data_IF_946324473261
#
_entry.id   IF_946324473261
#
_cell.length_a   1.000
_cell.length_b   1.000
_cell.length_c   1.000
_cell.angle_alpha   90.00
_cell.angle_beta   90.00
_cell.angle_gamma   90.00
#
_symmetry.space_group_name_H-M   'P 1'
#
loop_
_entity.id
_entity.type
_entity.pdbx_description
1 polymer ?
#
# COMPACT_ATOMS: atom_id res chain seq x y z
N UNK A 1 -43.93 14.02 -43.71
CA UNK A 1 -42.61 14.84 -43.68
C UNK A 1 -42.56 13.84 -42.50
N UNK A 2 -43.35 14.21 -40.90
CA UNK A 2 -42.41 13.69 -39.57
C UNK A 2 -42.15 12.31 -39.61
N UNK A 3 -42.93 11.60 -39.87
CA UNK A 3 -42.33 9.83 -40.50
C UNK A 3 -41.70 9.37 -40.60
N UNK A 4 -40.91 10.02 -41.83
CA UNK A 4 -39.24 10.26 -42.72
C UNK A 4 -38.18 10.29 -41.67
N UNK A 5 -38.51 11.11 -40.97
CA UNK A 5 -37.32 11.72 -40.26
C UNK A 5 -37.19 11.10 -38.78
N UNK A 6 -38.57 10.72 -38.05
CA UNK A 6 -38.54 9.55 -37.39
C UNK A 6 -37.81 8.11 -37.37
N UNK A 7 -38.16 7.32 -38.32
CA UNK A 7 -37.54 6.04 -38.41
C UNK A 7 -36.16 6.44 -38.62
N UNK A 8 -35.29 7.30 -39.52
CA UNK A 8 -34.15 6.75 -39.69
C UNK A 8 -33.09 7.14 -38.46
N UNK A 9 -34.07 7.97 -37.43
CA UNK A 9 -33.33 8.26 -36.09
C UNK A 9 -33.64 7.59 -34.85
N UNK A 10 -34.44 6.79 -35.10
CA UNK A 10 -34.97 5.62 -34.41
C UNK A 10 -34.14 4.30 -34.21
N UNK A 11 -34.11 4.32 -35.93
CA UNK A 11 -33.08 2.97 -36.19
C UNK A 11 -31.42 3.25 -36.13
N UNK A 12 -31.01 4.65 -36.46
CA UNK A 12 -29.79 4.80 -35.68
C UNK A 12 -29.16 4.67 -34.09
N UNK A 13 -30.69 5.13 -33.24
CA UNK A 13 -30.43 5.05 -32.14
C UNK A 13 -30.18 3.79 -31.53
N UNK A 14 -30.79 2.28 -32.62
CA UNK A 14 -31.06 1.30 -32.39
C UNK A 14 -29.60 0.43 -32.41
N UNK A 15 -28.78 1.14 -33.83
CA UNK A 15 -27.60 0.88 -34.20
C UNK A 15 -26.60 1.06 -33.25
N UNK A 16 -26.69 2.71 -32.56
CA UNK A 16 -25.59 3.18 -31.41
C UNK A 16 -25.88 2.10 -30.18
N UNK A 17 -26.48 2.13 -29.64
CA UNK A 17 -26.98 1.05 -28.65
C UNK A 17 -26.44 -0.37 -28.35
N UNK A 18 -26.85 -1.20 -29.52
CA UNK A 18 -26.03 -2.43 -30.28
C UNK A 18 -24.57 -2.14 -30.52
N UNK A 19 -23.82 -1.28 -30.90
CA UNK A 19 -22.95 -0.90 -31.37
C UNK A 19 -21.84 -0.64 -29.45
N UNK A 20 -22.70 0.49 -28.68
CA UNK A 20 -21.89 0.37 -27.93
C UNK A 20 -21.99 -1.14 -26.81
N UNK A 21 -23.01 -1.65 -26.87
CA UNK A 21 -22.65 -3.11 -26.14
C UNK A 21 -21.34 -3.66 -26.51
N UNK A 22 -21.32 -3.72 -27.79
CA UNK A 22 -20.21 -4.37 -28.59
C UNK A 22 -18.46 -3.94 -28.19
N UNK A 23 -18.30 -2.67 -28.07
CA UNK A 23 -17.48 -1.90 -28.08
C UNK A 23 -16.84 -2.08 -26.56
N UNK A 24 -18.03 -1.66 -25.76
CA UNK A 24 -17.37 -1.47 -24.12
C UNK A 24 -16.45 -2.28 -23.48
N UNK A 25 -17.01 -4.05 -23.66
CA UNK A 25 -15.83 -5.00 -23.41
C UNK A 25 -14.44 -4.59 -24.16
N UNK A 26 -14.62 -3.80 -25.24
CA UNK A 26 -12.93 -3.78 -26.05
C UNK A 26 -12.25 -2.79 -24.99
N UNK A 27 -12.95 -1.65 -24.58
CA UNK A 27 -12.40 -0.73 -24.13
C UNK A 27 -12.33 -0.82 -22.63
N UNK A 28 -12.24 -2.13 -22.02
CA UNK A 28 -12.55 -2.61 -20.36
C UNK A 28 -11.52 -3.84 -20.52
N UNK A 29 -10.90 -4.25 -21.90
CA UNK A 29 -9.97 -5.20 -22.12
C UNK A 29 -8.69 -4.67 -22.31
N UNK A 30 -8.78 -3.05 -23.24
CA UNK A 30 -7.74 -2.38 -23.49
C UNK A 30 -7.16 -2.03 -22.36
N UNK A 31 -7.68 -1.66 -21.47
CA UNK A 31 -7.48 -0.81 -19.89
C UNK A 31 -6.62 -2.24 -18.85
N UNK A 32 -7.19 -3.25 -18.61
CA UNK A 32 -6.54 -4.26 -18.33
C UNK A 32 -4.91 -4.26 -18.84
N UNK A 33 -4.76 -4.89 -20.04
CA UNK A 33 -3.54 -5.34 -20.83
C UNK A 33 -3.06 -4.13 -20.57
N UNK A 34 -3.11 -2.78 -20.57
CA UNK A 34 -2.55 -1.89 -20.13
C UNK A 34 -2.05 -1.61 -18.92
N UNK A 35 -2.73 -1.81 -18.26
CA UNK A 35 -2.13 -2.23 -16.43
C UNK A 35 -1.12 -3.12 -15.86
N UNK A 36 -1.53 -4.69 -16.93
CA UNK A 36 -0.45 -5.50 -17.03
C UNK A 36 1.08 -5.19 -17.60
N UNK A 37 0.81 -4.40 -18.97
CA UNK A 37 2.06 -4.20 -19.35
C UNK A 37 3.27 -3.07 -18.62
N UNK A 38 2.34 -2.21 -17.96
CA UNK A 38 2.69 -1.11 -17.36
C UNK A 38 3.49 -1.86 -16.05
N UNK A 39 2.51 -2.69 -15.19
CA UNK A 39 2.94 -3.45 -14.21
C UNK A 39 4.04 -3.94 -14.32
N UNK A 40 4.29 -5.01 -15.24
CA UNK A 40 5.78 -5.57 -16.20
C UNK A 40 7.14 -4.79 -16.30
N UNK A 41 6.59 -3.36 -16.51
CA UNK A 41 7.64 -2.21 -16.78
C UNK A 41 8.32 -2.19 -15.60
N UNK A 42 7.10 -1.98 -14.81
CA UNK A 42 8.18 -1.42 -13.40
C UNK A 42 8.48 -2.45 -12.61
N UNK A 43 8.12 -4.03 -12.46
CA UNK A 43 8.80 -5.26 -12.58
C UNK A 43 9.78 -5.42 -13.32
N UNK A 44 10.75 -4.92 -14.57
CA UNK A 44 11.39 -5.15 -15.26
C UNK A 44 12.94 -4.02 -14.51
N UNK A 45 12.31 -2.93 -14.21
CA UNK A 45 13.22 -1.76 -14.00
C UNK A 45 13.58 -1.91 -12.53
N UNK A 46 12.55 -2.23 -11.66
CA UNK A 46 13.26 -3.14 -10.65
C UNK A 46 14.03 -4.02 -10.14
N UNK A 47 13.88 -5.17 -10.71
CA UNK A 47 14.51 -6.31 -11.12
C UNK A 47 15.19 -6.14 -11.76
N UNK A 48 15.90 -4.97 -12.49
CA UNK A 48 17.19 -4.99 -13.26
C UNK A 48 18.29 -5.81 -13.63
N UNK A 49 18.84 -5.64 -11.99
CA UNK A 49 20.36 -6.18 -11.39
C UNK A 49 19.84 -7.68 -11.59
N UNK A 50 18.63 -8.27 -11.67
CA UNK A 50 18.29 -9.83 -11.40
C UNK A 50 18.90 -9.95 -12.55
N UNK A 51 18.11 -9.00 -13.80
CA UNK A 51 17.85 -9.98 -15.25
C UNK A 51 19.12 -9.75 -15.63
N UNK A 52 20.18 -9.08 -15.09
CA UNK A 52 21.60 -8.60 -15.71
C UNK A 52 22.86 -9.61 -14.92
N UNK A 53 22.11 -10.20 -13.80
CA UNK A 53 23.21 -11.22 -12.72
C UNK A 53 22.68 -12.25 -13.63
N UNK A 54 21.72 -12.76 -14.49
CA UNK A 54 21.40 -14.10 -14.91
C UNK A 54 21.32 -14.06 -16.43
N UNK A 55 21.94 -12.76 -17.13
CA UNK A 55 21.98 -12.80 -18.48
C UNK A 55 20.36 -13.20 -19.35
N UNK A 56 19.85 -12.51 -18.51
CA UNK A 56 17.88 -13.02 -18.91
C UNK A 56 17.89 -11.81 -19.99
N UNK A 57 18.20 -10.93 -19.90
CA UNK A 57 17.90 -9.67 -21.41
C UNK A 57 16.82 -10.33 -22.35
N UNK A 58 17.35 -11.10 -23.01
CA UNK A 58 16.61 -11.73 -24.32
C UNK A 58 15.01 -11.91 -24.03
N UNK A 59 15.19 -12.91 -22.92
CA UNK A 59 14.08 -13.38 -22.40
C UNK A 59 13.16 -12.33 -21.74
N UNK A 60 13.59 -11.54 -21.07
CA UNK A 60 12.65 -10.53 -20.67
C UNK A 60 11.91 -9.30 -21.95
N UNK A 61 13.17 -9.09 -22.72
CA UNK A 61 12.28 -8.13 -23.87
C UNK A 61 11.41 -9.15 -24.78
N UNK A 62 11.69 -10.95 -24.94
CA UNK A 62 10.36 -11.40 -25.60
C UNK A 62 8.91 -11.52 -24.68
N UNK A 63 9.33 -11.63 -23.62
CA UNK A 63 8.11 -11.25 -22.07
C UNK A 63 7.15 -10.05 -22.61
N UNK A 64 8.37 -9.07 -22.88
CA UNK A 64 7.42 -7.31 -22.88
C UNK A 64 6.99 -7.18 -24.17
N UNK A 65 7.70 -7.86 -25.31
CA UNK A 65 7.41 -7.63 -26.61
C UNK A 65 5.85 -8.40 -26.89
N UNK A 66 5.42 -9.54 -26.27
CA UNK A 66 4.07 -9.95 -26.12
C UNK A 66 3.19 -9.14 -25.60
N UNK A 67 3.65 -8.60 -24.33
CA UNK A 67 2.87 -7.64 -23.76
C UNK A 67 2.40 -6.98 -24.60
N UNK A 68 3.45 -5.75 -25.52
CA UNK A 68 2.97 -4.66 -26.34
C UNK A 68 2.28 -5.15 -27.28
N UNK A 69 2.29 -6.11 -27.89
CA UNK A 69 1.62 -6.79 -29.27
C UNK A 69 0.21 -7.42 -28.87
N UNK A 70 -0.02 -8.01 -27.58
CA UNK A 70 -1.51 -7.81 -26.71
C UNK A 70 -1.62 -6.60 -26.89
N UNK A 71 -1.35 -5.19 -26.57
CA UNK A 71 -1.66 -4.36 -26.01
C UNK A 71 -2.16 -3.70 -27.50
N UNK A 72 -1.21 -3.92 -28.47
CA UNK A 72 -1.17 -3.40 -30.01
C UNK A 72 -2.57 -3.86 -30.61
N UNK A 73 -2.69 -4.95 -30.74
CA UNK A 73 -3.83 -5.76 -30.97
C UNK A 73 -5.12 -5.22 -30.61
N UNK A 74 -5.18 -5.45 -29.69
CA UNK A 74 -6.40 -4.57 -28.54
C UNK A 74 -6.73 -3.32 -28.73
N UNK A 75 -5.75 -2.39 -29.01
CA UNK A 75 -6.09 -1.39 -29.55
C UNK A 75 -6.20 -1.01 -31.06
N UNK A 76 -5.80 -1.84 -31.90
CA UNK A 76 -6.20 -1.86 -33.39
C UNK A 76 -7.38 -2.29 -33.33
N UNK A 77 -7.95 -3.44 -32.78
CA UNK A 77 -9.10 -3.80 -32.72
C UNK A 77 -9.79 -2.75 -32.30
N UNK A 78 -9.75 -1.88 -30.79
CA UNK A 78 -10.64 -0.60 -31.07
C UNK A 78 -10.65 0.35 -31.82
N UNK A 79 -9.62 0.89 -31.95
CA UNK A 79 -9.88 1.97 -33.12
C UNK A 79 -10.28 1.19 -34.49
N UNK A 80 -10.18 -0.23 -34.93
CA UNK A 80 -11.29 -0.59 -35.95
C UNK A 80 -12.28 -0.74 -35.90
N UNK A 81 -13.13 -1.18 -34.43
CA UNK A 81 -14.57 -1.23 -34.23
C UNK A 81 -15.34 0.28 -34.39
N UNK A 82 -14.48 1.23 -33.56
CA UNK A 82 -15.15 2.66 -33.98
C UNK A 82 -14.82 2.97 -35.18
N UNK A 83 -13.60 3.58 -35.86
CA UNK A 83 -13.64 3.70 -37.18
C UNK A 83 -15.04 3.30 -37.88
N UNK A 84 -15.17 1.84 -38.09
CA UNK A 84 -16.27 0.84 -38.41
C UNK A 84 -17.74 1.58 -38.36
N UNK A 85 -17.66 2.13 -36.84
CA UNK A 85 -19.14 2.77 -36.31
C UNK A 85 -18.99 3.84 -37.11
N UNK A 86 -18.15 4.99 -36.78
CA UNK A 86 -18.28 5.98 -37.02
C UNK A 86 -18.60 6.26 -38.50
N UNK A 87 -18.08 5.57 -39.50
CA UNK A 87 -18.13 5.30 -40.85
C UNK A 87 -19.27 5.30 -41.50
N UNK A 88 -19.88 4.42 -40.54
CA UNK A 88 -21.58 3.47 -40.95
C UNK A 88 -22.11 4.64 -40.73
N UNK A 89 -22.31 4.71 -39.40
CA UNK A 89 -23.16 6.05 -38.98
C UNK A 89 -22.92 7.32 -39.99
N UNK A 90 -22.24 8.25 -40.31
CA UNK A 90 -22.04 8.95 -41.10
C UNK A 90 -22.60 8.54 -42.08
N UNK A 91 -22.24 7.24 -43.27
CA UNK A 91 -22.58 7.07 -44.34
C UNK A 91 -24.14 7.05 -44.11
N UNK A 92 -24.39 6.30 -43.09
CA UNK A 92 -26.18 6.31 -43.43
C UNK A 92 -26.90 7.74 -42.91
N UNK A 93 -26.41 8.40 -42.62
CA UNK A 93 -26.81 10.30 -42.14
C UNK A 93 -26.73 10.67 -44.00
N UNK A 94 -25.93 10.25 -44.13
CA UNK A 94 -25.50 10.40 -45.75
C UNK A 94 -26.58 10.26 -46.53
N UNK A 95 -27.22 9.02 -46.57
CA UNK A 95 -28.05 8.60 -47.32
C UNK A 95 -29.68 8.76 -46.92
N UNK A 96 -29.47 9.11 -45.70
CA UNK A 96 -30.98 9.58 -45.05
C UNK A 96 -30.39 11.00 -45.83
N UNK A 97 -29.84 11.90 -45.70
CA UNK A 97 -29.79 13.35 -46.17
C UNK A 97 -30.30 13.15 -47.39
N UNK A 98 -29.65 12.89 -48.25
CA UNK A 98 -29.91 12.57 -49.75
C UNK A 98 -31.41 12.45 -49.98
N UNK A 99 -31.87 11.19 -49.17
CA UNK A 99 -33.41 10.38 -49.22
C UNK A 99 -34.32 12.12 -49.02
N UNK A 100 -33.98 12.83 -48.00
CA UNK A 100 -34.61 13.82 -47.56
C UNK A 100 -34.68 14.94 -48.42
N UNK A 101 -33.44 14.95 -49.14
CA UNK A 101 -33.45 16.39 -50.52
C UNK A 101 -34.46 16.06 -51.50
N UNK A 102 -34.20 14.93 -51.69
CA UNK A 102 -34.98 14.04 -52.94
C UNK A 102 -36.39 14.30 -52.90
N UNK A 103 -36.54 13.73 -51.53
CA UNK A 103 -38.29 13.70 -50.82
C UNK A 103 -39.01 15.28 -51.29
N UNK A 104 -37.62 15.86 -50.17
CA UNK A 104 -38.59 17.91 -50.41
C UNK A 104 -38.30 18.13 -51.55
N UNK A 105 -37.30 18.06 -52.61
CA UNK A 105 -37.55 18.62 -53.73
C UNK A 105 -38.69 17.68 -55.00
N UNK A 106 -39.34 16.77 -54.63
CA UNK A 106 -40.60 16.45 -55.48
C UNK A 106 -41.80 16.90 -54.63
N UNK A 107 -41.33 17.59 -53.79
CA UNK A 107 -42.95 18.29 -53.04
C UNK A 107 -42.50 19.03 -53.52
N UNK A 108 -41.70 20.31 -53.80
CA UNK A 108 -41.26 21.61 -53.82
C UNK A 108 -41.84 21.74 -55.61
N UNK A 109 -41.61 20.56 -56.46
CA UNK A 109 -41.91 20.79 -57.30
C UNK A 109 -43.25 20.21 -57.91
N UNK A 110 -44.36 19.61 -57.12
CA UNK A 110 -45.60 19.77 -57.01
C UNK A 110 -46.05 21.04 -56.06
N UNK A 111 -45.74 21.55 -55.79
CA UNK A 111 -45.77 22.98 -55.64
C UNK A 111 -46.32 23.31 -54.09
N UNK A 112 -45.62 21.98 -52.79
CA UNK A 112 -46.82 21.15 -51.69
C UNK A 112 -45.66 22.55 -50.70
N UNK A 113 -44.21 22.82 -51.15
CA UNK A 113 -42.97 23.39 -50.53
C UNK A 113 -42.59 24.36 -51.28
N UNK A 114 -42.19 25.78 -50.42
CA UNK A 114 -41.75 26.65 -51.05
C UNK A 114 -40.07 26.37 -50.90
N UNK A 115 -39.50 27.05 -52.18
CA UNK A 115 -38.02 27.34 -52.05
C UNK A 115 -37.52 27.33 -51.20
N UNK A 116 -37.83 28.74 -50.12
CA UNK A 116 -37.67 28.90 -48.57
C UNK A 116 -37.57 27.89 -47.77
N UNK A 117 -38.46 27.35 -47.55
CA UNK A 117 -38.65 26.42 -46.48
C UNK A 117 -38.08 25.21 -46.54
N UNK A 118 -37.72 24.78 -48.16
CA UNK A 118 -36.90 23.48 -48.50
C UNK A 118 -35.45 23.88 -47.69
N UNK A 119 -35.22 25.36 -48.23
CA UNK A 119 -33.59 25.63 -47.95
C UNK A 119 -33.83 25.98 -46.14
N UNK A 120 -34.80 26.26 -45.23
CA UNK A 120 -35.12 26.08 -43.58
C UNK A 120 -34.60 24.78 -43.21
N UNK A 121 -35.43 24.25 -44.01
CA UNK A 121 -35.49 22.43 -43.28
C UNK A 121 -34.01 22.07 -43.54
N UNK A 122 -33.67 21.80 -45.24
CA UNK A 122 -32.01 21.64 -45.26
C UNK A 122 -31.13 22.22 -44.34
N UNK A 123 -31.40 23.49 -43.74
CA UNK A 123 -30.50 23.76 -43.19
C UNK A 123 -30.38 23.22 -41.41
N UNK A 124 -32.30 23.34 -41.03
CA UNK A 124 -32.37 22.73 -39.69
C UNK A 124 -31.65 21.50 -39.56
N UNK A 125 -31.74 20.78 -40.83
CA UNK A 125 -31.66 19.26 -40.63
C UNK A 125 -29.98 19.16 -40.40
N UNK A 126 -29.07 20.00 -41.08
CA UNK A 126 -27.58 20.05 -41.23
C UNK A 126 -27.36 20.18 -39.84
N UNK A 127 -28.33 20.97 -39.00
CA UNK A 127 -28.03 22.01 -37.45
C UNK A 127 -28.43 20.55 -36.08
N UNK A 128 -28.70 19.82 -36.74
CA UNK A 128 -29.09 18.10 -36.00
C UNK A 128 -28.60 17.69 -35.39
N UNK A 129 -27.96 17.31 -36.72
CA UNK A 129 -26.72 16.09 -37.21
C UNK A 129 -25.54 16.31 -36.13
N UNK A 130 -24.97 17.27 -36.01
CA UNK A 130 -23.71 17.29 -35.57
C UNK A 130 -23.92 17.97 -33.87
N UNK A 131 -25.49 17.79 -33.01
CA UNK A 131 -25.30 17.72 -31.79
C UNK A 131 -25.36 16.29 -31.15
N UNK A 132 -26.37 15.37 -32.28
CA UNK A 132 -26.54 13.90 -32.19
C UNK A 132 -25.14 13.01 -32.41
N UNK A 133 -23.90 13.33 -32.96
CA UNK A 133 -22.57 12.86 -33.34
C UNK A 133 -22.35 13.29 -32.30
N UNK A 134 -22.15 14.24 -31.32
CA UNK A 134 -21.63 14.80 -29.98
C UNK A 134 -21.82 13.81 -28.61
N UNK A 135 -23.14 13.99 -29.21
CA UNK A 135 -23.73 13.57 -27.82
C UNK A 135 -23.71 11.96 -27.49
N UNK A 136 -23.44 11.10 -28.67
CA UNK A 136 -22.32 9.71 -28.70
C UNK A 136 -21.74 9.61 -28.49
N UNK A 137 -20.82 10.47 -28.49
CA UNK A 137 -18.79 11.03 -28.12
C UNK A 137 -18.76 11.11 -26.67
N UNK A 138 -19.94 11.83 -26.40
CA UNK A 138 -20.48 12.29 -24.77
C UNK A 138 -20.23 10.90 -23.60
N UNK A 139 -21.47 10.52 -24.47
CA UNK A 139 -21.94 8.81 -23.61
C UNK A 139 -20.67 7.93 -23.47
N UNK A 140 -19.86 7.84 -24.34
CA UNK A 140 -18.60 7.21 -24.30
C UNK A 140 -17.78 7.56 -22.91
N UNK A 141 -17.33 9.02 -23.51
CA UNK A 141 -16.47 10.12 -22.46
C UNK A 141 -16.87 9.63 -20.99
N UNK A 142 -18.22 9.73 -21.18
CA UNK A 142 -19.50 9.77 -19.67
C UNK A 142 -19.08 8.61 -18.60
N UNK A 143 -19.35 7.44 -19.55
CA UNK A 143 -19.45 6.01 -18.98
C UNK A 143 -17.66 5.56 -18.73
N UNK A 144 -16.51 6.29 -18.98
CA UNK A 144 -15.38 6.16 -18.41
C UNK A 144 -15.08 7.15 -17.56
N UNK A 145 -15.69 8.21 -16.95
CA UNK A 145 -15.76 9.17 -16.28
C UNK A 145 -16.43 8.55 -14.76
N UNK A 146 -17.42 8.04 -15.11
CA UNK A 146 -18.15 7.50 -14.50
C UNK A 146 -17.36 6.09 -13.57
N UNK A 147 -16.82 5.37 -14.29
CA UNK A 147 -16.41 4.05 -14.00
C UNK A 147 -15.22 5.03 -13.06
N UNK A 148 -14.80 5.63 -13.31
CA UNK A 148 -13.19 6.63 -12.64
C UNK A 148 -13.72 6.72 -11.43
N UNK A 149 -15.14 7.02 -11.38
CA UNK A 149 -15.71 7.97 -10.10
C UNK A 149 -15.89 6.73 -8.87
N UNK A 150 -16.88 5.86 -9.78
CA UNK A 150 -16.98 4.48 -9.01
C UNK A 150 -16.10 4.23 -8.21
N UNK A 151 -15.13 4.13 -8.80
CA UNK A 151 -13.43 3.46 -7.96
C UNK A 151 -13.17 4.22 -6.89
N UNK A 152 -13.14 5.68 -7.11
CA UNK A 152 -12.91 6.72 -6.06
C UNK A 152 -13.99 6.54 -4.71
N UNK A 153 -15.34 6.01 -5.70
CA UNK A 153 -16.12 6.53 -4.10
C UNK A 153 -15.97 5.18 -3.31
N UNK A 154 -15.70 3.92 -4.32
CA UNK A 154 -15.45 2.29 -3.47
C UNK A 154 -14.01 2.78 -2.52
N UNK A 155 -13.00 3.69 -2.90
CA UNK A 155 -12.28 3.84 -2.18
C UNK A 155 -12.31 5.04 -1.10
N UNK A 156 -13.42 5.73 -1.29
CA UNK A 156 -13.47 7.00 -0.06
C UNK A 156 -14.84 6.16 1.48
N UNK A 157 -15.39 5.22 0.25
CA UNK A 157 -16.30 4.42 1.49
C UNK A 157 -15.62 3.35 1.96
N UNK A 158 -14.13 3.04 2.12
CA UNK A 158 -13.52 2.07 2.76
C UNK A 158 -13.23 2.82 4.15
N UNK A 159 -14.03 2.24 5.21
CA UNK A 159 -13.68 2.58 6.36
C UNK A 159 -12.53 2.57 6.82
N UNK A 160 -12.17 4.04 7.61
CA UNK A 160 -10.92 4.40 7.65
C UNK A 160 -10.06 3.88 9.75
N UNK A 161 -9.35 3.37 9.76
CA UNK A 161 -9.29 2.93 10.36
C UNK A 161 -9.36 3.32 12.38
N UNK A 162 -9.16 4.48 12.08
CA UNK A 162 -9.79 5.23 13.17
C UNK A 162 -11.80 6.23 13.47
N UNK A 163 -12.32 4.94 12.37
CA UNK A 163 -13.62 4.89 12.47
C UNK A 163 -14.47 4.02 13.25
N UNK A 164 -13.52 3.36 13.91
CA UNK A 164 -14.06 2.10 14.06
C UNK A 164 -15.03 2.80 15.70
N UNK A 165 -16.34 2.58 15.69
CA UNK A 165 -16.95 3.07 16.71
C UNK A 165 -17.24 2.42 18.33
N UNK A 166 -16.29 1.38 18.38
CA UNK A 166 -15.93 0.93 19.47
C UNK A 166 -15.00 1.00 20.43
N UNK A 167 -14.14 1.98 19.70
CA UNK A 167 -12.37 2.40 20.07
C UNK A 167 -13.15 3.80 20.47
N UNK A 168 -13.44 3.77 21.88
CA UNK A 168 -13.86 5.12 22.42
C UNK A 168 -13.14 5.62 23.46
N UNK A 169 -12.23 4.75 24.06
CA UNK A 169 -11.19 4.78 25.46
C UNK A 169 -9.93 5.57 25.07
N UNK A 170 -9.69 6.69 25.67
CA UNK A 170 -8.40 7.46 25.35
C UNK A 170 -7.78 7.42 26.28
N UNK A 171 -6.20 7.19 25.91
CA UNK A 171 -5.31 6.58 27.60
C UNK A 171 -4.28 8.32 27.00
N UNK A 172 -4.65 8.89 28.59
CA UNK A 172 -3.92 10.27 29.01
C UNK A 172 -2.80 9.80 29.44
N UNK A 173 -2.59 8.60 30.16
CA UNK A 173 -0.93 8.06 30.75
C UNK A 173 -0.78 6.26 30.27
N UNK A 174 0.33 6.24 30.05
CA UNK A 174 0.64 4.39 29.87
C UNK A 174 1.34 4.31 30.83
N UNK A 175 1.58 3.27 31.62
CA UNK A 175 2.30 2.74 32.15
C UNK A 175 3.11 1.50 31.51
N UNK A 176 2.47 0.91 30.43
CA UNK A 176 2.59 -0.21 29.71
C UNK A 176 3.25 -1.62 30.48
N UNK A 177 1.79 -1.86 30.87
CA UNK A 177 1.38 -3.15 31.44
C UNK A 177 0.40 -3.73 30.14
N UNK A 178 0.68 -4.90 29.06
CA UNK A 178 0.55 -5.42 28.19
C UNK A 178 0.57 -6.95 28.78
N UNK A 179 -0.69 -7.41 28.47
CA UNK A 179 -1.57 -8.64 28.67
C UNK A 179 -2.10 -9.38 27.52
N UNK A 180 -1.54 -10.21 26.80
CA UNK A 180 -2.46 -11.20 25.96
C UNK A 180 -3.56 -12.40 26.86
N UNK A 181 -4.68 -12.53 26.56
CA UNK A 181 -5.43 -13.44 27.31
C UNK A 181 -6.23 -14.51 26.28
N UNK A 182 -5.89 -15.49 25.95
CA UNK A 182 -6.08 -16.66 25.29
C UNK A 182 -6.17 -15.86 23.56
N UNK A 183 -5.17 -15.32 23.30
CA UNK A 183 -5.36 -14.94 21.81
C UNK A 183 -4.71 -15.97 20.85
N UNK A 184 -5.69 -15.62 19.67
CA UNK A 184 -5.36 -16.66 18.16
C UNK A 184 -5.75 -15.15 17.65
N UNK A 185 -4.70 -15.92 16.12
CA UNK A 185 -5.02 -15.26 15.22
C UNK A 185 -4.71 -15.29 13.62
N UNK A 186 -5.31 -14.82 12.59
CA UNK A 186 -5.38 -15.77 10.94
C UNK A 186 -5.62 -14.59 10.32
N UNK A 187 -4.84 -14.47 9.46
CA UNK A 187 -4.87 -13.57 8.77
C UNK A 187 -5.78 -13.89 7.13
N UNK A 188 -5.85 -15.14 7.50
CA UNK A 188 -7.05 -15.54 6.62
C UNK A 188 -7.92 -16.74 6.91
N UNK A 189 -8.95 -16.82 6.53
CA UNK A 189 -10.08 -17.34 7.33
C UNK A 189 -9.52 -19.07 7.42
N UNK A 190 -9.69 -19.75 8.43
CA UNK A 190 -9.17 -20.94 8.26
C UNK A 190 -7.96 -20.88 8.54
N UNK A 191 -6.96 -20.66 8.81
CA UNK A 191 -5.51 -20.75 8.63
C UNK A 191 -4.83 -19.88 9.84
N UNK A 192 -5.03 -20.23 11.08
CA UNK A 192 -4.51 -19.90 12.34
C UNK A 192 -2.99 -20.02 12.13
N UNK A 193 -2.22 -18.95 12.86
CA UNK A 193 -1.36 -18.22 13.03
C UNK A 193 -0.32 -18.32 14.30
N UNK A 194 -1.78 -17.89 15.29
CA UNK A 194 -1.06 -17.77 16.63
C UNK A 194 -2.71 -18.69 17.28
N UNK A 195 -1.96 -19.83 18.11
CA UNK A 195 -2.77 -20.16 19.10
C UNK A 195 -2.78 -20.04 20.68
N UNK A 196 -3.62 -19.63 21.37
CA UNK A 196 -3.86 -19.74 22.56
C UNK A 196 -3.02 -18.74 23.17
N UNK A 197 -2.42 -17.70 22.65
CA UNK A 197 -1.03 -17.08 22.98
C UNK A 197 -1.51 -16.76 24.42
N UNK A 198 -0.67 -16.54 25.47
CA UNK A 198 -1.08 -16.41 26.93
C UNK A 198 0.40 -15.76 27.25
N UNK A 199 0.58 -14.42 27.84
CA UNK A 199 1.63 -13.82 28.45
C UNK A 199 1.81 -12.48 28.89
N UNK A 200 2.32 -11.90 29.96
CA UNK A 200 2.05 -11.10 30.70
C UNK A 200 3.35 -9.85 30.05
N UNK A 201 3.45 -9.13 30.06
CA UNK A 201 4.76 -7.97 29.68
C UNK A 201 4.72 -6.82 30.85
N UNK A 202 5.27 -7.14 31.81
CA UNK A 202 5.52 -5.83 32.95
C UNK A 202 5.92 -4.81 32.37
N UNK A 203 5.50 -3.36 33.03
CA UNK A 203 6.09 -2.06 32.70
C UNK A 203 7.30 -2.20 33.35
N UNK A 204 8.12 -1.59 31.98
CA UNK A 204 9.32 -1.33 32.17
C UNK A 204 10.72 -2.06 31.87
N UNK A 205 9.55 -3.92 31.64
CA UNK A 205 10.43 -4.90 31.35
C UNK A 205 10.59 -5.37 29.84
N UNK A 206 11.71 -6.03 29.63
CA UNK A 206 12.18 -6.32 28.35
C UNK A 206 11.35 -7.56 28.21
N UNK A 207 10.69 -8.17 27.24
CA UNK A 207 10.65 -9.41 26.82
C UNK A 207 10.89 -9.79 25.44
N UNK A 208 11.81 -11.14 25.14
CA UNK A 208 12.33 -11.31 24.30
C UNK A 208 11.43 -12.58 23.31
N UNK A 209 11.13 -12.54 22.41
CA UNK A 209 10.49 -13.37 21.03
C UNK A 209 11.67 -14.28 20.56
N UNK A 210 11.35 -15.62 20.95
CA UNK A 210 12.47 -16.36 19.97
C UNK A 210 11.67 -17.79 19.27
N UNK A 211 12.31 -18.13 18.34
CA UNK A 211 11.76 -18.98 17.50
C UNK A 211 12.15 -19.08 16.24
N UNK A 212 11.84 -20.09 15.62
CA UNK A 212 12.19 -20.58 14.21
C UNK A 212 11.51 -19.17 13.01
N UNK A 213 11.80 -19.32 11.96
CA UNK A 213 11.27 -18.22 10.93
C UNK A 213 10.02 -19.02 10.89
N UNK A 214 8.40 -17.84 10.76
CA UNK A 214 7.23 -18.40 10.44
C UNK A 214 6.62 -18.99 11.79
N UNK A 215 7.39 -18.78 12.85
CA UNK A 215 6.87 -19.53 14.01
C UNK A 215 5.81 -18.73 14.60
N UNK A 216 5.33 -17.38 14.51
CA UNK A 216 4.25 -16.30 14.76
C UNK A 216 5.32 -14.88 15.65
N UNK A 217 6.46 -14.96 15.32
CA UNK A 217 7.04 -13.91 16.18
C UNK A 217 6.37 -12.39 15.88
N UNK A 218 6.61 -12.31 14.47
CA UNK A 218 6.20 -10.96 13.92
C UNK A 218 4.63 -10.53 14.32
N UNK A 219 3.59 -11.44 14.31
CA UNK A 219 2.29 -11.31 14.30
C UNK A 219 2.71 -10.62 15.70
N UNK A 220 3.12 -11.38 16.46
CA UNK A 220 2.88 -10.85 17.94
C UNK A 220 3.17 -9.65 18.82
N UNK A 221 4.41 -9.12 17.61
CA UNK A 221 4.76 -7.45 17.57
C UNK A 221 3.68 -6.83 16.87
N UNK A 222 3.29 -7.33 15.92
CA UNK A 222 2.17 -6.45 15.23
C UNK A 222 1.02 -6.39 15.91
N UNK A 223 0.38 -7.44 16.63
CA UNK A 223 -0.87 -8.01 17.51
C UNK A 223 -0.38 -6.10 18.64
N UNK A 224 0.57 -6.37 18.74
CA UNK A 224 0.92 -5.21 20.45
C UNK A 224 1.44 -4.00 19.58
N UNK A 225 1.58 -3.68 18.60
CA UNK A 225 1.45 -2.89 17.79
C UNK A 225 0.32 -2.27 17.65
N UNK A 226 -0.92 -2.56 17.52
CA UNK A 226 -2.32 -2.45 16.72
C UNK A 226 -2.17 -2.16 15.44
N UNK A 227 -1.38 -3.14 14.87
CA UNK A 227 -1.45 -2.76 12.90
C UNK A 227 -2.20 -4.57 12.85
N UNK A 228 -2.21 -5.57 13.77
CA UNK A 228 -3.36 -6.35 13.57
C UNK A 228 -3.89 -6.28 14.70
N UNK A 229 -5.56 -7.23 14.69
CA UNK A 229 -6.49 -7.42 14.97
C UNK A 229 -6.21 -8.70 15.99
N UNK A 230 -6.74 -9.32 17.10
CA UNK A 230 -6.93 -10.39 17.68
C UNK A 230 -8.12 -11.26 16.79
N UNK A 231 -8.71 -12.42 16.02
CA UNK A 231 -9.48 -13.32 15.91
C UNK A 231 -10.29 -13.45 16.87
N UNK A 232 -9.13 -14.24 18.15
CA UNK A 232 -9.96 -14.27 19.32
C UNK A 232 -9.09 -14.13 20.48
N UNK A 233 -9.97 -14.52 21.79
CA UNK A 233 -9.16 -13.61 22.86
C UNK A 233 -8.75 -11.76 22.82
N UNK A 234 -8.23 -11.62 24.06
CA UNK A 234 -8.43 -10.33 24.38
C UNK A 234 -6.92 -9.66 24.64
N UNK A 235 -6.16 -8.67 24.01
CA UNK A 235 -4.84 -8.17 24.64
C UNK A 235 -5.13 -6.33 25.46
N UNK A 236 -4.86 -6.61 26.50
CA UNK A 236 -5.22 -5.61 27.37
C UNK A 236 -3.81 -4.28 27.37
N UNK A 237 -3.93 -3.04 27.80
CA UNK A 237 -3.01 -2.15 28.18
C UNK A 237 -3.31 -1.56 29.73
N UNK A 238 -2.42 -1.18 30.65
CA UNK A 238 -2.92 -1.30 31.69
C UNK A 238 -4.15 -1.49 32.03
N UNK A 239 -4.79 -2.86 31.73
CA UNK A 239 -5.87 -3.45 32.41
C UNK A 239 -7.14 -3.15 31.59
N UNK A 240 -7.09 -1.95 30.35
CA UNK A 240 -7.60 -1.84 29.47
C UNK A 240 -7.66 -2.39 27.95
N UNK A 241 -9.02 -2.93 27.71
CA UNK A 241 -8.96 -3.57 26.41
C UNK A 241 -8.16 -3.01 25.21
N UNK A 242 -7.20 -3.48 24.39
CA UNK A 242 -6.77 -2.81 23.63
C UNK A 242 -7.84 -2.31 22.44
N UNK A 243 -8.83 -3.20 22.19
CA UNK A 243 -9.86 -3.40 21.16
C UNK A 243 -10.76 -2.27 21.26
N UNK A 244 -11.19 -1.42 22.44
CA UNK A 244 -12.28 -0.10 22.85
C UNK A 244 -11.03 1.08 22.79
N UNK A 245 -9.95 1.07 23.09
CA UNK A 245 -9.07 1.77 23.23
C UNK A 245 -8.65 2.84 21.61
N UNK A 246 -8.89 4.28 21.46
CA UNK A 246 -8.48 4.87 20.66
C UNK A 246 -6.95 4.61 19.68
N UNK A 247 -6.85 4.11 18.61
CA UNK A 247 -5.36 4.17 18.39
C UNK A 247 -4.43 4.71 18.07
N UNK A 248 -4.93 5.83 17.68
CA UNK A 248 -4.23 7.72 17.86
C UNK A 248 -3.48 7.97 19.26
N UNK A 249 -4.30 7.75 20.34
CA UNK A 249 -4.41 7.82 21.58
C UNK A 249 -2.66 6.40 22.41
N UNK A 250 -3.18 5.18 22.52
CA UNK A 250 -2.18 4.55 22.08
C UNK A 250 -0.57 4.29 21.68
N UNK A 251 -0.76 4.90 19.90
CA UNK A 251 0.19 4.97 19.28
C UNK A 251 1.21 6.01 19.51
N UNK A 252 0.97 6.91 19.98
CA UNK A 252 1.50 8.77 20.69
C UNK A 252 2.79 7.37 21.73
N UNK A 253 2.17 6.46 22.41
CA UNK A 253 2.97 5.80 23.16
C UNK A 253 3.70 4.79 23.00
N UNK A 254 3.84 4.41 21.78
CA UNK A 254 4.41 3.74 20.82
C UNK A 254 5.30 3.97 20.06
N UNK A 255 6.69 2.70 20.14
CA UNK A 255 7.09 3.47 19.22
C UNK A 255 7.66 2.20 18.93
N UNK A 256 8.01 2.16 17.52
CA UNK A 256 8.32 0.59 16.62
C UNK A 256 9.32 1.01 15.75
N UNK A 257 10.40 0.03 15.81
CA UNK A 257 11.94 -0.17 14.89
C UNK A 257 11.69 -1.55 14.39
N UNK A 258 11.60 -1.68 12.81
CA UNK A 258 11.00 -2.96 12.11
C UNK A 258 12.36 -2.75 11.50
N UNK A 259 12.38 -4.20 11.29
CA UNK A 259 13.64 -4.70 10.28
C UNK A 259 13.71 -3.86 9.35
N UNK A 260 12.82 -3.50 8.00
CA UNK A 260 13.24 -2.90 7.11
C UNK A 260 12.71 -1.69 7.49
N UNK A 261 13.93 -0.65 7.72
CA UNK A 261 13.49 1.11 8.28
C UNK A 261 13.20 1.54 7.11
N UNK A 262 12.24 1.87 7.10
CA UNK A 262 11.47 2.88 5.87
C UNK A 262 11.56 4.49 6.61
N UNK A 263 12.42 5.06 5.08
CA UNK A 263 12.71 6.21 5.17
C UNK A 263 12.01 7.47 4.41
N UNK A 264 11.53 8.54 4.64
CA UNK A 264 10.90 9.16 3.80
C UNK A 264 11.91 10.06 2.81
N UNK A 265 11.67 10.31 1.08
CA UNK A 265 12.42 11.83 0.77
C UNK A 265 12.59 12.75 1.49
N UNK A 266 13.46 13.03 1.39
CA UNK A 266 14.07 14.40 2.08
C UNK A 266 15.27 14.30 3.09
N UNK A 267 15.81 15.32 4.34
CA UNK A 267 16.46 15.27 4.62
C UNK A 267 16.70 14.37 5.95
N UNK A 268 17.98 14.24 6.35
CA UNK A 268 18.13 13.36 7.62
C UNK A 268 17.19 13.89 8.58
N UNK A 269 17.58 15.31 8.90
CA UNK A 269 16.34 16.24 10.05
C UNK A 269 15.17 16.55 9.98
N UNK A 270 14.33 16.27 8.97
CA UNK A 270 13.06 15.87 8.47
C UNK A 270 12.54 14.27 9.21
N UNK A 271 13.86 13.37 8.89
CA UNK A 271 13.44 12.00 9.12
C UNK A 271 13.48 11.18 10.62
N UNK A 272 14.38 12.21 11.10
CA UNK A 272 14.39 11.99 13.07
C UNK A 272 13.23 12.95 13.23
N UNK A 273 12.38 13.92 12.54
CA UNK A 273 11.64 14.84 13.31
C UNK A 273 9.95 14.58 12.91
N UNK A 274 10.38 13.10 12.39
CA UNK A 274 8.65 12.63 11.53
C UNK A 274 7.74 12.36 12.60
N UNK A 275 8.44 11.83 14.20
CA UNK A 275 7.00 11.50 14.98
C UNK A 275 6.93 12.81 15.70
N UNK A 276 8.09 13.74 15.55
CA UNK A 276 7.85 15.03 16.45
C UNK A 276 8.13 16.28 15.89
N UNK A 277 7.28 16.76 14.76
CA UNK A 277 7.57 18.13 14.30
C UNK A 277 8.18 19.19 14.39
N UNK A 278 7.91 19.60 16.15
CA UNK A 278 7.81 20.42 16.67
C UNK A 278 8.88 20.25 17.76
N UNK A 279 9.63 19.19 17.81
CA UNK A 279 10.86 19.43 18.65
C UNK A 279 11.77 20.55 19.13
N UNK A 280 12.03 20.56 19.83
CA UNK A 280 13.37 21.57 20.39
C UNK A 280 14.80 20.86 19.40
N UNK A 281 15.72 21.84 19.22
CA UNK A 281 16.90 21.74 18.78
C UNK A 281 17.77 20.55 19.42
N UNK A 282 17.09 21.00 21.07
CA UNK A 282 18.08 20.18 22.11
C UNK A 282 17.41 18.85 22.30
N UNK A 283 15.95 19.04 21.82
CA UNK A 283 15.59 17.43 21.86
C UNK A 283 15.70 16.78 20.84
N UNK A 284 16.17 16.93 19.91
CA UNK A 284 16.69 16.76 18.54
C UNK A 284 18.50 16.18 18.88
N UNK A 285 19.16 17.46 19.39
CA UNK A 285 20.43 16.67 19.44
C UNK A 285 20.97 15.76 20.32
N UNK A 286 19.66 15.44 21.56
CA UNK A 286 20.08 14.43 22.13
C UNK A 286 19.92 13.07 21.67
N UNK A 287 18.24 13.14 20.34
CA UNK A 287 18.06 11.74 20.19
C UNK A 287 19.24 11.78 19.17
N UNK A 288 19.56 12.62 18.07
CA UNK A 288 21.14 12.60 17.36
C UNK A 288 22.32 11.71 18.69
N UNK A 289 22.67 12.06 19.28
CA UNK A 289 23.80 11.77 20.28
C UNK A 289 23.33 10.23 20.96
N UNK A 290 21.92 9.88 21.19
CA UNK A 290 21.42 8.48 21.88
C UNK A 290 21.64 8.16 20.67
N UNK A 291 21.59 8.00 20.08
CA UNK A 291 21.57 7.34 18.65
C UNK A 291 23.03 6.87 17.80
N UNK A 292 23.58 8.04 17.98
CA UNK A 292 25.08 8.13 17.34
C UNK A 292 25.21 8.38 15.44
N UNK A 293 23.99 9.27 15.63
CA UNK A 293 23.84 9.42 13.94
C UNK A 293 24.49 10.63 13.89
N UNK A 294 24.99 11.56 14.62
CA UNK A 294 26.14 12.44 14.78
C UNK A 294 27.46 12.04 14.42
N UNK A 295 28.14 10.74 14.29
CA UNK A 295 29.27 10.07 13.91
C UNK A 295 29.28 10.35 12.75
N UNK A 296 28.30 10.09 11.84
CA UNK A 296 28.50 9.94 10.48
C UNK A 296 28.28 11.13 9.63
N UNK A 297 27.10 12.12 10.46
CA UNK A 297 26.42 13.17 9.69
C UNK A 297 27.37 13.87 9.81
N UNK A 298 28.71 14.30 10.63
CA UNK A 298 29.76 14.85 10.79
C UNK A 298 30.60 15.45 9.64
N UNK A 299 30.75 13.85 8.71
CA UNK A 299 30.97 13.53 7.39
C UNK A 299 30.65 14.16 6.59
N UNK A 300 29.28 14.85 6.26
CA UNK A 300 28.07 14.78 5.24
C UNK A 300 28.14 16.77 5.02
N UNK A 301 28.34 17.51 4.04
CA UNK A 301 28.52 18.56 3.81
C UNK A 301 27.84 19.57 4.50
N UNK A 302 26.59 18.99 4.42
CA UNK A 302 24.83 19.64 5.25
C UNK A 302 24.44 18.96 6.17
N UNK A 303 25.23 18.29 7.28
CA UNK A 303 25.46 17.43 8.10
C UNK A 303 23.77 16.65 8.29
N UNK A 304 22.74 17.41 9.13
CA UNK A 304 21.55 16.86 9.29
C UNK A 304 20.65 17.51 8.23
N UNK A 305 20.78 18.20 7.13
CA UNK A 305 20.35 18.47 6.31
C UNK A 305 20.51 17.96 5.10
N UNK A 306 21.50 17.18 4.79
CA UNK A 306 21.67 15.92 3.94
C UNK A 306 20.44 15.40 3.23
N UNK A 307 20.30 15.71 2.40
CA UNK A 307 18.95 14.79 1.26
C UNK A 307 19.70 13.43 1.51
N UNK A 308 18.85 12.85 1.78
CA UNK A 308 19.24 11.61 1.24
C UNK A 308 18.56 10.80 0.65
N UNK A 309 17.25 10.71 0.07
CA UNK A 309 16.78 10.07 -1.54
C UNK A 309 15.93 9.27 -0.86
N UNK A 310 14.66 8.63 -1.99
CA UNK A 310 13.70 7.71 -2.06
C UNK A 310 14.77 6.42 -0.84
N UNK A 311 13.65 6.42 -0.05
CA UNK A 311 13.99 5.43 1.14
C UNK A 311 15.46 5.15 1.61
N UNK A 312 16.40 6.33 1.53
CA UNK A 312 17.70 6.63 2.43
C UNK A 312 18.54 5.76 1.13
N UNK A 313 18.45 5.69 0.19
CA UNK A 313 19.27 5.22 -0.62
C UNK A 313 20.69 5.37 -0.89
N UNK A 314 20.59 6.85 -0.09
CA UNK A 314 22.08 7.27 0.09
C UNK A 314 23.13 6.85 1.45
N UNK A 315 22.30 6.14 2.21
CA UNK A 315 22.94 5.58 3.27
C UNK A 315 22.93 3.76 3.41
N UNK A 316 23.85 3.91 4.05
CA UNK A 316 24.21 2.50 4.64
C UNK A 316 23.35 1.80 5.37
N UNK A 317 23.04 0.43 5.19
CA UNK A 317 22.20 -0.53 6.48
C UNK A 317 22.13 0.26 7.87
N UNK A 318 23.24 0.27 8.54
CA UNK A 318 23.38 0.72 9.69
C UNK A 318 23.25 2.05 9.65
N UNK A 319 23.29 3.05 9.17
CA UNK A 319 22.93 4.57 9.02
C UNK A 319 21.23 4.68 9.17
N UNK A 320 20.88 3.25 8.38
CA UNK A 320 19.46 3.88 8.25
C UNK A 320 18.95 3.45 9.62
N UNK A 321 19.20 2.31 10.22
CA UNK A 321 18.94 1.93 11.47
C UNK A 321 18.80 3.25 12.28
N UNK A 322 19.96 3.73 12.88
CA UNK A 322 20.58 4.49 13.79
C UNK A 322 20.01 5.82 13.68
N UNK A 323 19.08 6.20 12.30
CA UNK A 323 18.33 7.18 12.29
C UNK A 323 16.81 6.56 12.45
N UNK A 324 16.35 5.36 12.52
CA UNK A 324 14.90 4.69 12.93
C UNK A 324 15.00 4.62 14.47
N UNK A 325 16.33 4.75 15.04
CA UNK A 325 16.11 4.12 16.43
C UNK A 325 16.27 5.72 17.26
N UNK A 326 16.97 6.78 15.88
CA UNK A 326 17.01 8.51 16.80
C UNK A 326 15.30 8.67 17.02
N UNK A 327 14.96 8.33 15.60
CA UNK A 327 13.11 8.45 15.47
C UNK A 327 12.18 8.40 16.62
N UNK A 328 12.43 6.93 16.82
CA UNK A 328 12.17 6.10 17.84
C UNK A 328 12.63 6.95 18.92
N UNK A 329 13.76 7.24 19.54
CA UNK A 329 13.94 7.94 20.88
C UNK A 329 13.24 9.00 21.17
N UNK A 330 13.79 10.27 19.91
CA UNK A 330 12.66 11.66 20.06
C UNK A 330 11.08 11.62 19.93
N UNK A 331 10.48 10.61 19.46
CA UNK A 331 9.12 10.08 19.94
C UNK A 331 8.54 9.93 21.62
N UNK A 332 10.10 9.86 22.56
CA UNK A 332 9.74 9.27 23.79
C UNK A 332 8.56 8.16 24.07
N UNK A 333 8.93 7.24 23.71
CA UNK A 333 7.61 5.94 24.05
C UNK A 333 7.54 5.88 25.03
N UNK A 334 6.27 5.24 25.67
CA UNK A 334 6.57 4.29 27.17
C UNK A 334 6.58 2.88 26.47
N UNK A 335 6.08 1.74 25.49
CA UNK A 335 6.25 0.54 25.06
C UNK A 335 7.21 1.10 23.52
N UNK A 336 7.70 0.14 23.56
CA UNK A 336 8.24 -0.05 22.60
C UNK A 336 8.51 -1.52 21.81
N UNK A 337 8.32 -1.64 20.21
CA UNK A 337 8.59 -2.72 19.40
C UNK A 337 9.78 -3.08 18.84
N UNK A 338 10.30 -4.00 18.63
CA UNK A 338 11.54 -3.93 18.30
C UNK A 338 11.99 -5.48 17.21
N UNK A 339 12.43 -5.37 16.16
CA UNK A 339 12.60 -6.33 15.61
C UNK A 339 14.02 -6.23 15.03
N UNK A 340 14.70 -6.98 15.51
CA UNK A 340 16.34 -7.38 15.28
C UNK A 340 17.10 -8.14 14.39
N UNK A 341 17.04 -7.75 13.19
CA UNK A 341 17.33 -8.05 12.24
C UNK A 341 18.72 -7.47 11.45
N UNK A 342 20.08 -7.57 11.92
CA UNK A 342 20.71 -7.13 11.79
C UNK A 342 21.95 -7.90 11.00
N UNK A 343 21.82 -8.75 10.13
CA UNK A 343 22.47 -9.85 9.84
C UNK A 343 23.70 -9.10 9.05
N UNK A 344 23.48 -7.90 8.08
CA UNK A 344 24.40 -7.86 6.64
C UNK A 344 25.28 -6.63 7.61
N UNK A 345 25.18 -6.27 8.59
CA UNK A 345 26.48 -5.03 9.32
C UNK A 345 27.66 -5.21 9.56
N UNK A 346 28.84 -4.52 9.64
CA UNK A 346 29.87 -4.46 9.74
C UNK A 346 29.90 -4.70 11.74
N UNK A 347 31.09 -4.92 12.06
CA UNK A 347 31.52 -4.94 13.43
C UNK A 347 31.09 -3.44 14.36
N UNK A 348 31.91 -2.44 13.48
CA UNK A 348 31.40 -1.27 14.36
C UNK A 348 30.37 -0.46 14.32
N UNK A 349 29.43 -0.69 13.25
CA UNK A 349 27.97 -0.07 13.03
C UNK A 349 27.28 -1.19 13.95
N UNK A 350 27.85 -2.11 13.99
CA UNK A 350 26.76 -3.16 14.92
C UNK A 350 26.71 -3.02 16.20
N UNK A 351 27.87 -2.37 17.15
CA UNK A 351 28.18 -1.92 18.19
C UNK A 351 27.54 -1.15 18.71
N UNK A 352 27.63 0.45 17.45
CA UNK A 352 26.88 1.44 18.10
C UNK A 352 25.30 1.47 18.17
N UNK A 353 24.90 0.37 17.32
CA UNK A 353 22.89 0.02 17.36
C UNK A 353 23.05 -0.59 18.40
N UNK A 354 24.11 -1.35 19.00
CA UNK A 354 23.52 -1.92 20.27
C UNK A 354 23.52 -1.24 21.37
N UNK A 355 24.10 -0.20 21.34
CA UNK A 355 24.65 0.95 22.41
C UNK A 355 23.53 1.83 22.26
N UNK A 356 22.83 2.37 21.02
CA UNK A 356 21.74 3.35 20.68
C UNK A 356 20.04 2.35 21.52
N UNK A 357 20.38 0.82 21.03
CA UNK A 357 18.76 -0.19 21.14
C UNK A 357 19.09 -0.14 23.17
N UNK A 358 20.29 -0.33 23.76
CA UNK A 358 20.21 -0.12 24.75
C UNK A 358 19.80 1.57 25.65
N UNK A 359 20.18 2.16 25.38
CA UNK A 359 19.42 3.32 25.02
C UNK A 359 18.10 3.74 25.19
N UNK A 360 16.89 3.19 24.25
CA UNK A 360 15.93 3.31 23.77
C UNK A 360 15.20 2.46 24.52
N UNK A 361 15.57 1.38 24.49
CA UNK A 361 14.88 0.13 26.00
C UNK A 361 14.93 0.74 27.18
N UNK A 362 15.73 1.56 27.69
CA UNK A 362 16.00 1.86 29.18
C UNK A 362 14.76 2.18 29.37
N UNK A 363 14.28 1.84 30.99
CA UNK A 363 12.45 2.42 31.21
C UNK A 363 11.46 2.41 30.59
N UNK A 364 11.53 1.51 29.82
CA UNK A 364 10.76 1.23 28.85
C UNK A 364 10.00 -0.52 28.75
N UNK A 365 8.77 -0.18 28.49
CA UNK A 365 8.36 -1.96 28.28
C UNK A 365 8.38 -2.28 27.14
N UNK A 366 9.37 -3.21 26.59
CA UNK A 366 9.29 -3.37 25.61
C UNK A 366 9.41 -4.87 24.68
N UNK A 367 8.93 -4.97 23.62
CA UNK A 367 8.49 -6.48 23.20
C UNK A 367 9.71 -6.32 21.80
N UNK A 368 10.82 -7.55 21.84
CA UNK A 368 11.63 -7.60 21.10
C UNK A 368 11.99 -9.12 20.70
N UNK A 369 11.57 -9.05 18.94
CA UNK A 369 11.79 -10.29 18.43
C UNK A 369 13.31 -10.05 18.20
N UNK A 370 14.41 -11.27 18.72
CA UNK A 370 15.74 -11.40 19.16
C UNK A 370 16.08 -12.53 18.53
N UNK A 371 16.59 -12.01 17.32
CA UNK A 371 17.73 -12.69 16.29
C UNK A 371 19.63 -12.87 17.07
N UNK A 372 19.41 -12.16 17.99
CA UNK A 372 20.87 -12.14 18.36
C UNK A 372 21.07 -12.45 20.19
N UNK A 373 22.12 -13.50 20.42
CA UNK A 373 22.56 -13.77 21.60
C UNK A 373 21.91 -12.72 22.75
N UNK A 374 23.13 -11.85 22.38
CA UNK A 374 23.06 -10.05 23.54
C UNK A 374 21.46 -9.90 23.62
N UNK A 375 20.95 -9.83 23.33
CA UNK A 375 19.55 -9.87 23.07
C UNK A 375 18.77 -10.41 24.19
N UNK A 376 18.91 -11.49 24.04
CA UNK A 376 17.89 -12.59 24.56
C UNK A 376 18.67 -12.49 26.13
N UNK A 377 19.84 -12.68 26.52
CA UNK A 377 21.00 -12.92 28.00
C UNK A 377 20.38 -11.75 28.46
N UNK A 378 19.83 -10.18 28.06
CA UNK A 378 19.53 -9.25 28.75
C UNK A 378 18.11 -8.88 28.85
N UNK A 379 17.34 -9.63 28.39
CA UNK A 379 15.93 -10.09 28.58
C UNK A 379 15.51 -10.46 30.16
N UNK A 380 14.48 -9.54 30.60
CA UNK A 380 13.78 -9.99 31.71
C UNK A 380 13.10 -11.37 31.57
N UNK A 381 12.63 -11.70 30.58
CA UNK A 381 11.43 -12.60 29.86
C UNK A 381 11.40 -13.51 28.17
N UNK A 382 11.89 -14.72 28.21
CA UNK A 382 11.81 -14.78 26.97
C UNK A 382 10.77 -15.95 26.77
N UNK A 383 10.07 -15.59 25.50
CA UNK A 383 9.18 -16.37 25.23
C UNK A 383 9.38 -17.12 23.94
N UNK A 384 9.55 -18.37 23.90
CA UNK A 384 10.33 -19.22 22.49
C UNK A 384 9.03 -19.82 21.87
N UNK A 385 8.51 -19.22 20.82
CA UNK A 385 7.39 -19.57 20.08
C UNK A 385 7.83 -20.93 18.81
N UNK A 386 6.68 -21.41 18.77
CA UNK A 386 7.33 -22.63 17.72
C UNK A 386 5.61 -22.94 17.26
N UNK A 387 5.53 -22.98 16.54
CA UNK A 387 3.99 -23.10 15.39
C UNK A 387 2.76 -22.40 16.07
N UNK A 388 2.67 -21.29 16.18
CA UNK A 388 1.92 -20.47 16.66
C UNK A 388 2.17 -20.57 18.11
N UNK A 389 2.54 -21.06 18.83
CA UNK A 389 2.49 -21.16 20.34
C UNK A 389 3.58 -20.87 21.24
N UNK A 390 3.46 -20.76 22.84
CA UNK A 390 4.97 -20.54 23.58
C UNK A 390 4.97 -21.84 24.38
N UNK A 391 5.68 -22.30 23.43
CA UNK A 391 6.51 -23.59 23.71
C UNK A 391 7.21 -23.23 25.31
N UNK A 392 8.15 -22.61 25.16
CA UNK A 392 8.92 -22.32 26.54
C UNK A 392 9.08 -20.23 26.97
N UNK A 393 8.81 -20.63 28.24
CA UNK A 393 8.95 -19.12 28.94
C UNK A 393 10.24 -19.08 30.23
N UNK A 394 11.08 -18.18 30.61
CA UNK A 394 11.66 -18.00 31.53
C UNK A 394 12.61 -17.08 31.39
N UNK A 395 13.68 -17.15 32.22
CA UNK A 395 14.82 -16.28 32.08
C UNK A 395 16.02 -17.08 31.31
N UNK A 396 16.72 -16.39 30.48
CA UNK A 396 18.14 -16.75 29.91
C UNK A 396 18.77 -18.33 30.34
N UNK A 397 19.27 -17.84 32.08
CA UNK A 397 19.69 -19.13 32.81
C UNK A 397 18.83 -20.19 33.44
N UNK A 398 17.21 -19.91 33.17
CA UNK A 398 16.41 -20.94 33.62
C UNK A 398 15.80 -21.54 32.68
N UNK A 399 16.18 -21.14 30.88
CA UNK A 399 15.95 -21.83 29.85
C UNK A 399 17.32 -22.32 29.47
N UNK A 400 18.33 -22.22 29.64
CA UNK A 400 19.63 -23.05 29.34
C UNK A 400 19.76 -23.86 30.45
N UNK A 401 19.41 -23.92 31.06
CA UNK A 401 19.61 -25.08 32.43
C UNK A 401 18.42 -26.06 32.21
N UNK A 402 17.10 -25.91 31.22
CA UNK A 402 16.35 -26.63 30.83
C UNK A 402 16.97 -27.75 29.93
N UNK A 403 18.05 -26.81 29.07
CA UNK A 403 18.40 -27.59 27.99
C UNK A 403 16.77 -28.11 26.65
N UNK A 404 15.90 -27.16 27.08
CA UNK A 404 14.90 -27.59 26.00
C UNK A 404 15.13 -26.44 25.02
N UNK A 405 13.81 -26.08 23.95
CA UNK A 405 14.02 -25.88 22.91
C UNK A 405 14.86 -24.83 22.60
N UNK A 406 14.83 -23.85 23.60
CA UNK A 406 15.50 -22.13 24.00
C UNK A 406 17.34 -22.64 23.52
N UNK A 407 17.84 -23.89 24.43
CA UNK A 407 18.97 -24.68 24.65
C UNK A 407 19.31 -25.00 22.87
N UNK A 408 18.49 -25.60 22.37
CA UNK A 408 19.31 -25.89 20.94
C UNK A 408 18.89 -24.95 20.12
N UNK A 409 18.54 -23.77 20.28
CA UNK A 409 18.16 -22.82 19.12
C UNK A 409 19.17 -21.46 19.50
N UNK A 410 19.70 -21.52 21.17
CA UNK A 410 21.12 -20.82 21.27
C UNK A 410 22.35 -21.49 21.05
N UNK A 411 22.61 -22.61 21.00
CA UNK A 411 23.79 -23.22 20.83
C UNK A 411 23.85 -23.39 19.46
N UNK A 412 22.78 -23.62 18.65
CA UNK A 412 22.82 -23.68 17.27
C UNK A 412 23.55 -21.76 16.70
N UNK A 413 23.00 -20.96 17.27
CA UNK A 413 23.72 -19.67 16.89
C UNK A 413 25.14 -19.14 17.60
N UNK A 414 25.48 -19.78 18.95
CA UNK A 414 26.79 -19.84 19.34
C UNK A 414 27.73 -20.51 18.54
N UNK A 415 27.22 -21.21 17.97
CA UNK A 415 28.40 -21.64 16.89
C UNK A 415 28.51 -21.28 15.65
N UNK A 416 27.81 -20.75 14.99
CA UNK A 416 28.21 -19.66 14.16
C UNK A 416 28.51 -18.24 14.22
#
# INVERSE_FOLDING_TARGET
>A
MKLFVFLPVSFFGFIALKAFKYIRPIFRNRGKINAEVKGRLTETLAGVRVIKAFNAENQENETFERGVDSLFQNVKKSLTATAVMTSSSTFLLGLASVGIMGIGGYFMIEGQLTTGDFLKFTLLLGFMIAPIVQMSNIGSQLTEALAGLDRTEELMNMEAEEDDKERTLVLKKVDGDILFNNVSFSYEEGKEVLHNINFHVPPGSVTALVGSSGSGKSTIAGLSATFLNPTSGTITIDRQDMSKIKLSSYRKHLGVVLQDEFLFEGTIRENILFPRPNATETELDNAVKAAYVDEFTSRFEHGLDTLIGERGVKLSGGQRQRLAIARAILADPKIIILDEATSSLDTESESLIQKSLAQLVKDRTTIVIAHRLSTTKKADQILVIESGEIAERGTHNELIKAKGRYFDLYTYQAKI
#
